data_IF_467629306578
#
_entry.id   IF_467629306578
#
_cell.length_a   1.000
_cell.length_b   1.000
_cell.length_c   1.000
_cell.angle_alpha   90.00
_cell.angle_beta   90.00
_cell.angle_gamma   90.00
#
_symmetry.space_group_name_H-M   'P 1'
#
loop_
_entity.id
_entity.type
_entity.pdbx_description
1 polymer ?
#
# COMPACT_ATOMS: atom_id res chain seq x y z
N UNK A 1 -9.92 25.45 16.64
CA UNK A 1 -11.00 24.40 16.32
C UNK A 1 -11.65 24.22 17.72
N UNK A 2 -12.96 23.76 17.93
CA UNK A 2 -13.47 23.19 19.18
C UNK A 2 -13.60 21.69 18.99
N UNK A 3 -13.69 20.95 20.39
CA UNK A 3 -14.07 19.83 20.63
C UNK A 3 -15.40 19.41 20.32
N UNK A 4 -16.63 20.29 20.06
CA UNK A 4 -17.93 20.07 19.30
C UNK A 4 -18.04 20.17 18.01
N UNK A 5 -17.22 20.84 17.20
CA UNK A 5 -17.43 20.77 15.80
C UNK A 5 -16.70 19.40 15.46
N UNK A 6 -15.40 18.78 15.90
CA UNK A 6 -15.03 17.69 15.48
C UNK A 6 -15.77 16.63 15.98
N UNK A 7 -16.60 16.54 17.19
CA UNK A 7 -17.75 15.60 17.61
C UNK A 7 -18.98 15.79 16.23
N UNK A 8 -18.85 17.08 15.64
CA UNK A 8 -20.19 17.05 15.23
C UNK A 8 -19.90 16.01 13.48
N UNK A 9 -18.55 16.03 12.90
CA UNK A 9 -18.31 16.09 11.77
C UNK A 9 -17.79 14.55 11.84
N UNK A 10 -17.41 13.97 12.89
CA UNK A 10 -16.65 12.52 13.33
C UNK A 10 -17.50 12.14 13.86
N UNK A 11 -18.66 11.97 14.76
CA UNK A 11 -19.10 11.38 16.39
C UNK A 11 -18.37 11.30 17.14
N UNK A 12 -18.11 10.26 17.32
CA UNK A 12 -16.98 9.67 18.01
C UNK A 12 -15.21 9.18 17.70
N UNK A 13 -14.57 8.69 18.47
CA UNK A 13 -13.34 7.91 18.40
C UNK A 13 -13.13 7.07 17.27
N UNK A 14 -13.98 6.42 16.58
CA UNK A 14 -14.21 5.52 16.01
C UNK A 14 -14.71 6.42 14.62
N UNK A 15 -15.13 6.89 14.73
CA UNK A 15 -15.29 7.93 13.78
C UNK A 15 -14.52 8.51 12.94
N UNK A 16 -13.43 8.84 13.79
CA UNK A 16 -12.26 10.32 13.53
C UNK A 16 -11.81 8.80 13.03
N UNK A 17 -11.13 7.72 13.97
CA UNK A 17 -10.22 6.91 13.40
C UNK A 17 -10.30 6.02 11.57
N UNK A 18 -12.15 5.63 11.67
CA UNK A 18 -12.15 5.49 10.48
C UNK A 18 -12.14 6.35 9.33
N UNK A 19 -12.45 7.81 9.51
CA UNK A 19 -11.87 9.24 8.68
C UNK A 19 -10.33 9.08 8.39
N UNK A 20 -9.48 8.62 8.63
CA UNK A 20 -8.30 8.93 9.26
C UNK A 20 -7.93 8.10 8.21
N UNK A 21 -8.64 6.85 8.51
CA UNK A 21 -8.00 5.19 7.68
C UNK A 21 -8.73 5.39 5.86
N UNK A 22 -9.51 5.68 5.90
CA UNK A 22 -10.14 6.00 4.45
C UNK A 22 -9.31 7.38 4.05
N UNK A 23 -8.93 8.30 4.47
CA UNK A 23 -8.05 9.54 3.87
C UNK A 23 -6.32 8.94 3.69
N UNK A 24 -6.16 7.96 4.11
CA UNK A 24 -4.81 7.10 3.94
C UNK A 24 -5.02 6.21 2.76
N UNK A 25 -5.51 5.37 2.98
CA UNK A 25 -6.41 4.26 1.97
C UNK A 25 -6.64 4.72 0.98
N UNK A 26 -7.63 6.17 0.62
CA UNK A 26 -7.63 6.97 -0.24
C UNK A 26 -6.14 7.55 -1.12
N UNK A 27 -5.31 8.14 -0.39
CA UNK A 27 -4.17 8.54 -0.63
C UNK A 27 -3.14 7.40 -1.54
N UNK A 28 -3.19 5.90 -0.92
CA UNK A 28 -2.42 4.65 -1.09
C UNK A 28 -3.24 5.03 -2.67
N UNK A 29 -4.13 4.28 -2.77
CA UNK A 29 -5.04 4.29 -3.89
C UNK A 29 -4.74 4.88 -5.41
N UNK A 30 -4.91 6.21 -5.00
CA UNK A 30 -4.31 6.79 -5.75
C UNK A 30 -3.02 7.18 -6.35
N UNK A 31 -2.10 7.07 -5.72
CA UNK A 31 -1.02 6.63 -6.16
C UNK A 31 -0.42 5.31 -6.59
N UNK A 32 -1.15 4.13 -6.37
CA UNK A 32 -0.85 3.05 -7.22
C UNK A 32 -1.42 3.29 -8.35
N UNK A 33 -3.15 3.86 -8.62
CA UNK A 33 -3.44 4.22 -10.03
C UNK A 33 -2.15 5.13 -10.84
N UNK A 34 -2.13 6.03 -9.71
CA UNK A 34 -1.07 6.92 -10.98
C UNK A 34 0.33 5.73 -11.33
N UNK A 35 0.43 4.97 -10.41
CA UNK A 35 1.95 3.77 -10.68
C UNK A 35 1.32 2.89 -11.89
N UNK A 36 -0.03 2.40 -11.57
CA UNK A 36 -0.73 1.67 -12.99
C UNK A 36 -0.89 2.23 -14.10
N UNK A 37 -0.81 3.12 -14.34
CA UNK A 37 -1.33 4.24 -15.51
C UNK A 37 0.11 3.39 -17.02
N UNK A 38 -0.73 2.68 -18.04
CA UNK A 38 -0.07 2.37 -18.77
C UNK A 38 0.69 2.59 -19.75
N UNK A 39 0.63 4.72 -19.49
CA UNK A 39 0.89 5.36 -20.73
C UNK A 39 2.19 5.83 -20.32
N UNK A 40 2.45 5.75 -18.76
CA UNK A 40 3.52 6.58 -18.32
C UNK A 40 5.02 5.46 -18.25
N UNK A 41 5.51 5.57 -18.88
CA UNK A 41 6.89 5.16 -19.24
C UNK A 41 7.60 5.05 -17.72
N UNK A 42 8.21 3.64 -17.17
CA UNK A 42 8.66 3.99 -15.89
C UNK A 42 9.46 2.42 -15.90
N UNK A 43 10.58 1.93 -15.43
CA UNK A 43 11.46 1.60 -15.30
C UNK A 43 11.01 0.67 -14.26
N UNK A 44 11.34 -0.68 -14.39
CA UNK A 44 10.81 -1.53 -13.36
C UNK A 44 11.38 -1.14 -11.73
N UNK A 45 12.80 -1.44 -11.75
CA UNK A 45 13.27 -1.08 -10.56
C UNK A 45 12.62 0.44 -9.98
N UNK A 46 12.62 1.62 -11.01
CA UNK A 46 11.49 2.75 -10.37
C UNK A 46 10.63 2.87 -10.00
N UNK A 47 9.45 1.71 -10.57
CA UNK A 47 8.29 1.35 -10.19
C UNK A 47 8.13 0.83 -8.87
N UNK A 48 8.62 -0.53 -8.62
CA UNK A 48 8.99 -0.98 -7.34
C UNK A 48 9.50 -0.35 -6.38
N UNK A 49 10.74 0.98 -6.28
CA UNK A 49 10.86 2.16 -5.59
C UNK A 49 9.45 2.73 -5.54
N UNK A 50 8.94 3.25 -5.94
CA UNK A 50 7.71 4.33 -6.34
C UNK A 50 6.42 3.44 -5.28
N UNK A 51 6.46 2.13 -5.35
CA UNK A 51 4.89 1.39 -5.09
C UNK A 51 5.10 1.66 -3.55
N UNK A 52 6.74 1.06 -2.92
CA UNK A 52 7.41 1.43 -1.98
C UNK A 52 7.18 2.23 -1.02
N UNK A 53 7.93 4.05 -1.88
CA UNK A 53 6.92 5.34 -1.58
C UNK A 53 5.92 5.31 -0.86
N UNK A 54 4.97 4.84 -1.93
CA UNK A 54 3.53 5.22 -1.89
C UNK A 54 2.83 4.14 -0.13
N UNK A 55 3.30 3.26 0.13
CA UNK A 55 3.16 2.48 1.08
C UNK A 55 4.12 2.71 2.40
N UNK A 56 5.42 3.19 2.54
CA UNK A 56 6.32 3.66 3.65
C UNK A 56 6.10 5.33 3.78
N UNK A 57 4.85 5.69 3.28
CA UNK A 57 5.26 7.18 3.25
C UNK A 57 3.87 7.28 4.75
N UNK A 58 4.58 8.59 5.80
CA UNK A 58 3.89 8.30 7.24
C UNK A 58 2.57 8.16 7.34
N UNK A 59 1.31 8.57 6.46
CA UNK A 59 0.00 8.43 6.46
C UNK A 59 -0.39 7.26 6.07
N UNK A 60 0.16 6.68 5.22
CA UNK A 60 -0.30 5.49 4.53
C UNK A 60 0.11 4.44 6.15
N UNK A 61 1.65 4.54 6.39
CA UNK A 61 1.64 3.62 7.72
C UNK A 61 0.89 4.10 8.90
N UNK A 62 0.31 5.56 9.28
CA UNK A 62 -0.10 5.61 10.38
C UNK A 62 -2.10 4.69 10.13
N UNK A 63 -2.28 5.21 9.12
CA UNK A 63 -3.99 4.19 8.49
C UNK A 63 -3.53 2.75 8.64
N UNK A 64 -2.58 1.83 8.42
CA UNK A 64 -2.64 0.36 8.16
C UNK A 64 -2.20 0.14 9.80
N UNK A 65 -1.14 1.17 10.65
CA UNK A 65 -0.97 0.59 11.82
C UNK A 65 -2.86 0.43 12.55
N UNK A 66 -3.47 1.52 12.43
CA UNK A 66 -4.55 1.97 13.25
C UNK A 66 -5.73 0.33 12.51
N UNK A 67 -5.40 0.06 11.50
CA UNK A 67 -5.92 -0.61 10.66
C UNK A 67 -5.87 -2.39 11.55
N UNK A 68 -4.66 -2.49 11.41
CA UNK A 68 -4.07 -3.24 12.36
C UNK A 68 -4.22 -3.69 13.87
N UNK A 69 -4.37 -2.80 14.28
CA UNK A 69 -4.61 -2.53 16.01
C UNK A 69 -5.95 -2.65 16.20
N UNK A 70 -6.85 -2.63 15.41
CA UNK A 70 -8.23 -1.99 15.54
C UNK A 70 -9.08 -3.17 14.70
N UNK A 71 -9.42 -4.58 15.11
CA UNK A 71 -10.35 -5.54 14.45
C UNK A 71 -11.13 -4.93 14.07
N UNK A 72 -12.26 -4.28 14.98
CA UNK A 72 -13.77 -3.79 14.60
C UNK A 72 -13.78 -2.83 13.59
N UNK A 73 -12.85 -1.83 14.26
CA UNK A 73 -12.40 -1.24 12.43
C UNK A 73 -12.72 -1.68 11.56
N UNK A 74 -11.20 -2.52 11.09
CA UNK A 74 -11.65 -3.22 9.60
C UNK A 74 -12.92 -3.78 9.53
N UNK A 75 -13.88 -4.63 10.61
CA UNK A 75 -15.01 -4.99 10.17
C UNK A 75 -15.84 -4.07 9.48
N UNK A 76 -15.72 -2.69 9.74
CA UNK A 76 -16.61 -1.32 9.60
C UNK A 76 -16.02 -0.89 8.17
N UNK A 77 -14.30 -0.74 7.60
CA UNK A 77 -13.98 -0.79 6.63
C UNK A 77 -14.07 -1.51 5.42
N UNK A 78 -13.96 -2.86 5.68
CA UNK A 78 -15.08 -3.98 4.75
C UNK A 78 -16.04 -3.37 3.87
N UNK A 79 -15.86 -3.29 2.63
CA UNK A 79 -17.03 -2.35 1.22
C UNK A 79 -15.92 -2.24 0.42
N UNK A 80 -16.23 -0.77 0.14
CA UNK A 80 -15.82 0.07 -1.15
C UNK A 80 -14.39 0.67 -1.14
N UNK A 81 -13.63 0.82 -0.21
CA UNK A 81 -12.49 1.17 0.08
C UNK A 81 -11.44 0.08 -0.04
N UNK A 82 -11.60 -1.17 0.92
CA UNK A 82 -10.66 -2.07 0.56
C UNK A 82 -11.08 -2.73 -0.95
N UNK A 83 -12.19 -2.81 -1.68
CA UNK A 83 -12.18 -3.34 -2.95
C UNK A 83 -11.66 -2.35 -3.85
N UNK A 84 -11.20 -1.10 -3.99
CA UNK A 84 -10.67 0.11 -4.46
C UNK A 84 -9.30 -0.35 -4.36
N UNK A 85 -8.51 -0.67 -3.08
CA UNK A 85 -7.39 -0.90 -2.76
C UNK A 85 -6.84 -1.92 -3.54
N UNK A 86 -7.63 -2.99 -3.20
CA UNK A 86 -7.69 -4.12 -4.17
C UNK A 86 -7.26 -4.17 -5.78
N UNK A 87 -8.52 -3.87 -6.40
CA UNK A 87 -8.69 -2.66 -7.75
C UNK A 87 -7.22 -2.44 -7.91
N UNK A 88 -7.26 -1.54 -7.17
CA UNK A 88 -5.31 -0.67 -7.73
C UNK A 88 -4.39 -1.64 -7.64
N UNK A 89 -3.86 -2.41 -6.71
CA UNK A 89 -2.66 -3.06 -6.29
C UNK A 89 -2.95 -4.77 -7.41
N UNK A 90 -4.45 -4.80 -8.08
CA UNK A 90 -4.51 -5.58 -9.35
C UNK A 90 -4.29 -4.48 -10.63
N UNK A 91 -4.69 -3.86 -10.74
CA UNK A 91 -4.19 -3.00 -11.64
C UNK A 91 -2.51 -2.93 -12.03
N UNK A 92 -1.66 -2.11 -10.73
CA UNK A 92 -0.37 -2.17 -10.51
C UNK A 92 0.29 -3.71 -10.81
N UNK A 93 -0.13 -4.87 -10.64
CA UNK A 93 0.30 -6.04 -10.99
C UNK A 93 -0.01 -6.44 -12.53
N UNK A 94 -0.91 -6.03 -12.92
CA UNK A 94 -1.72 -6.51 -14.53
C UNK A 94 -0.31 -5.24 -15.44
N UNK A 95 0.20 -4.38 -14.98
CA UNK A 95 1.10 -3.78 -15.27
C UNK A 95 2.50 -4.76 -15.57
N UNK A 96 2.78 -5.03 -14.59
CA UNK A 96 4.38 -6.00 -14.40
C UNK A 96 4.28 -7.24 -15.37
N UNK A 97 2.86 -8.05 -15.52
CA UNK A 97 2.67 -8.84 -16.58
C UNK A 97 3.28 -9.08 -17.70
N UNK A 98 3.94 -8.80 -18.51
CA UNK A 98 4.51 -9.01 -19.89
C UNK A 98 5.00 -10.00 -20.55
N UNK A 99 5.34 -10.81 -19.34
CA UNK A 99 5.29 -12.64 -19.90
C UNK A 99 4.32 -13.77 -20.18
N UNK A 100 4.76 -14.81 -20.48
CA UNK A 100 3.49 -15.77 -20.83
C UNK A 100 3.28 -17.31 -19.50
N UNK A 101 4.26 -16.48 -18.15
CA UNK A 101 3.63 -17.74 -17.28
C UNK A 101 3.00 -16.47 -16.52
N UNK A 102 1.66 -16.78 -16.49
CA UNK A 102 0.54 -16.35 -15.15
C UNK A 102 0.52 -16.67 -13.89
N UNK A 103 1.55 -18.01 -13.52
CA UNK A 103 1.53 -18.06 -12.20
C UNK A 103 2.75 -17.84 -11.31
N UNK A 104 3.78 -17.31 -12.57
CA UNK A 104 4.83 -16.01 -11.89
C UNK A 104 4.45 -14.91 -11.59
N UNK A 105 3.96 -14.62 -12.64
CA UNK A 105 3.04 -13.52 -12.50
C UNK A 105 2.65 -12.94 -10.99
N UNK A 106 1.32 -14.13 -10.81
CA UNK A 106 1.03 -14.25 -9.49
C UNK A 106 1.86 -13.87 -8.19
N UNK A 107 3.02 -14.53 -8.12
CA UNK A 107 3.72 -14.39 -7.15
C UNK A 107 4.70 -12.93 -7.21
N UNK A 108 4.82 -12.93 -8.14
CA UNK A 108 5.66 -11.14 -8.20
C UNK A 108 4.67 -10.11 -7.49
N UNK A 109 3.67 -9.86 -7.99
CA UNK A 109 2.58 -8.84 -8.14
C UNK A 109 2.17 -9.00 -6.41
N UNK A 110 2.21 -10.36 -5.78
CA UNK A 110 2.31 -10.06 -4.23
C UNK A 110 2.81 -9.85 -3.30
N UNK A 111 4.77 -10.38 -3.99
CA UNK A 111 5.60 -9.92 -3.70
C UNK A 111 5.88 -8.18 -3.52
N UNK A 112 5.53 -7.70 -4.77
CA UNK A 112 5.69 -6.30 -5.19
C UNK A 112 4.37 -5.57 -3.64
N UNK A 113 3.53 -5.78 -3.05
CA UNK A 113 3.00 -4.84 -2.09
C UNK A 113 2.88 -5.66 -0.44
N UNK A 114 3.39 -7.47 -0.89
CA UNK A 114 3.48 -7.77 0.87
C UNK A 114 4.73 -7.49 0.93
N UNK A 115 5.73 -7.12 0.49
CA UNK A 115 7.56 -7.14 0.64
C UNK A 115 7.30 -5.88 1.80
N UNK A 116 6.54 -4.40 1.35
CA UNK A 116 6.79 -3.28 1.68
C UNK A 116 6.14 -3.58 2.90
N UNK A 117 4.55 -3.78 3.35
CA UNK A 117 4.13 -4.04 4.32
C UNK A 117 4.68 -5.15 5.23
N UNK A 118 5.35 -5.99 5.23
CA UNK A 118 5.94 -6.92 6.30
C UNK A 118 7.20 -6.08 6.62
N UNK A 119 8.10 -5.30 5.71
CA UNK A 119 9.23 -4.04 6.05
C UNK A 119 9.17 -3.10 7.24
N UNK A 120 7.76 -2.74 6.59
CA UNK A 120 6.87 -1.44 7.48
C UNK A 120 6.55 -2.72 8.99
N UNK A 121 6.34 -3.43 9.04
CA UNK A 121 6.23 -4.48 10.25
C UNK A 121 7.51 -4.31 11.06
N UNK A 122 8.80 -4.88 10.41
CA UNK A 122 9.97 -4.90 10.92
C UNK A 122 10.79 -3.87 11.11
N UNK A 123 10.53 -2.69 10.73
CA UNK A 123 10.98 -1.29 11.30
C UNK A 123 10.24 -1.27 12.39
N UNK A 124 9.46 -1.34 13.07
CA UNK A 124 8.36 -0.97 14.40
C UNK A 124 9.69 -1.56 15.32
N UNK A 125 9.87 -3.00 14.99
CA UNK A 125 10.72 -3.69 16.08
C UNK A 125 12.07 -3.83 15.98
N UNK A 126 12.94 -2.88 14.95
CA UNK A 126 14.39 -2.68 14.69
C UNK A 126 14.99 -1.94 15.41
N UNK A 127 16.03 -2.03 15.89
CA UNK A 127 16.75 -1.24 16.65
C UNK A 127 17.29 -0.23 16.06
N UNK A 128 18.44 -0.20 15.17
CA UNK A 128 18.81 0.44 14.29
C UNK A 128 17.45 0.49 12.62
N UNK A 129 16.97 1.49 12.33
CA UNK A 129 16.54 1.83 10.85
C UNK A 129 17.06 0.65 9.82
N UNK A 130 15.96 -0.14 9.28
CA UNK A 130 16.35 -0.91 8.33
C UNK A 130 16.99 -0.43 6.71
N UNK A 131 17.69 -1.30 6.46
CA UNK A 131 18.00 -0.31 4.75
C UNK A 131 17.23 -1.01 3.70
N UNK A 132 16.68 -0.07 3.11
CA UNK A 132 15.29 -0.84 2.06
C UNK A 132 15.63 -1.27 0.65
N UNK A 133 16.49 -0.51 0.15
CA UNK A 133 17.00 -0.46 -1.52
C UNK A 133 18.20 -1.72 -1.84
N UNK A 134 18.45 -2.43 -0.83
CA UNK A 134 18.73 -4.28 -1.28
C UNK A 134 18.14 -4.66 -1.45
N UNK A 135 16.44 -4.79 -0.68
CA UNK A 135 15.63 -5.26 -0.69
C UNK A 135 14.32 -5.02 -2.09
N UNK A 136 14.45 -3.77 -2.17
CA UNK A 136 13.48 -3.39 -3.39
C UNK A 136 14.41 -3.60 -5.12
N UNK A 137 15.69 -3.46 -4.90
CA UNK A 137 16.48 -4.17 -5.81
C UNK A 137 16.55 -5.25 -5.92
N UNK A 138 16.22 -6.66 -4.83
CA UNK A 138 16.27 -7.94 -4.92
C UNK A 138 14.70 -7.95 -5.81
N UNK A 139 13.82 -7.52 -5.71
CA UNK A 139 12.58 -7.49 -5.94
C UNK A 139 12.27 -7.01 -7.15
N UNK A 140 13.20 -5.82 -7.59
CA UNK A 140 13.32 -5.15 -8.94
C UNK A 140 13.88 -6.73 -9.97
N UNK A 141 14.97 -6.66 -9.60
CA UNK A 141 15.87 -7.63 -10.28
C UNK A 141 15.00 -9.23 -10.21
N UNK A 142 13.98 -9.38 -9.39
CA UNK A 142 13.37 -10.51 -9.74
C UNK A 142 12.57 -10.76 -10.73
N UNK A 143 11.62 -9.76 -10.04
CA UNK A 143 10.43 -9.06 -11.36
C UNK A 143 11.14 -9.04 -12.87
N UNK A 144 12.56 -8.18 -13.18
CA UNK A 144 12.73 -8.41 -14.19
C UNK A 144 13.53 -9.50 -14.80
N UNK A 145 13.73 -10.65 -14.22
CA UNK A 145 13.97 -12.15 -14.40
C UNK A 145 13.23 -12.88 -14.76
N UNK A 146 12.02 -12.48 -14.85
CA UNK A 146 10.73 -13.55 -14.82
C UNK A 146 8.95 -12.83 -15.28
N UNK A 147 9.19 -10.90 -15.67
CA UNK A 147 8.22 -10.53 -16.42
C UNK A 147 8.75 -9.96 -18.21
#
# INVERSE_FOLDING_TARGET
MSWGVIQHHFGDRDGLLTAVIEDAVDRLVASLEALADPERVIATEDLVQATWKAFANPKAMAGLEILIAAKDLRGRLRGQHMGRLGAALAALTARLNTGNDREHAIALGMLLWTTPVAMMIAEMFAAPPLTWRDAQKAVADLIDAHS
#
